data_IF_176280115603
#
_entry.id   IF_176280115603
#
_cell.length_a   1.000
_cell.length_b   1.000
_cell.length_c   1.000
_cell.angle_alpha   90.00
_cell.angle_beta   90.00
_cell.angle_gamma   90.00
#
_symmetry.space_group_name_H-M   'P 1'
#
loop_
_entity.id
_entity.type
_entity.pdbx_description
1 polymer ?
#
# COMPACT_ATOMS: atom_id res chain seq x y z
N UNK A 1 1.46 40.82 8.30
CA UNK A 1 1.27 39.27 8.64
C UNK A 1 0.35 38.72 7.80
N UNK A 2 1.13 38.13 7.00
CA UNK A 2 0.33 37.05 5.87
C UNK A 2 -0.57 36.18 7.18
N UNK A 3 -1.97 36.36 7.14
CA UNK A 3 -2.74 34.95 8.08
C UNK A 3 -2.58 34.04 7.28
N UNK A 4 -2.11 32.97 8.03
CA UNK A 4 -2.55 31.14 7.61
C UNK A 4 -3.49 30.81 7.24
N UNK A 5 -4.82 31.23 8.29
CA UNK A 5 -6.34 31.33 7.90
C UNK A 5 -6.46 31.65 6.34
N UNK A 6 -6.19 33.17 5.97
CA UNK A 6 -6.47 33.28 4.67
C UNK A 6 -5.92 32.45 3.32
N UNK A 7 -4.45 31.90 3.49
CA UNK A 7 -3.57 31.26 3.05
C UNK A 7 -4.22 29.39 2.52
N UNK A 8 -5.03 29.58 3.82
CA UNK A 8 -6.15 28.24 3.84
C UNK A 8 -7.57 28.12 3.11
N UNK A 9 -7.78 29.58 2.70
CA UNK A 9 -9.11 29.61 1.83
C UNK A 9 -9.21 28.89 0.84
N UNK A 10 -10.07 28.41 1.12
CA UNK A 10 -10.44 27.16 -0.43
C UNK A 10 -9.52 26.04 -0.16
N UNK A 11 -9.22 25.42 0.83
CA UNK A 11 -8.57 24.09 0.89
C UNK A 11 -9.93 23.05 1.28
N UNK A 12 -9.38 21.94 0.89
CA UNK A 12 -10.59 21.26 0.97
C UNK A 12 -9.99 20.43 2.42
N UNK A 13 -11.37 19.82 3.41
CA UNK A 13 -11.26 19.64 4.59
C UNK A 13 -10.23 18.23 5.06
N UNK A 14 -9.91 17.64 3.73
CA UNK A 14 -8.58 16.67 3.50
C UNK A 14 -7.24 17.38 3.85
N UNK A 15 -7.54 18.39 3.09
CA UNK A 15 -5.78 18.95 3.09
C UNK A 15 -5.93 20.24 4.60
N UNK A 16 -6.72 20.16 5.30
CA UNK A 16 -6.49 21.24 6.44
C UNK A 16 -6.64 19.95 7.56
N UNK A 17 -6.89 18.95 7.68
CA UNK A 17 -6.53 17.66 8.22
C UNK A 17 -5.11 17.10 8.04
N UNK A 18 -4.78 17.00 6.95
CA UNK A 18 -3.49 16.86 6.20
C UNK A 18 -1.97 17.93 7.37
N UNK A 19 -2.84 18.86 6.67
CA UNK A 19 -1.79 19.66 7.74
C UNK A 19 -1.75 20.04 8.92
N UNK A 20 -3.27 19.82 9.50
CA UNK A 20 -2.77 19.47 11.42
C UNK A 20 -1.97 18.05 12.17
N UNK A 21 -2.07 17.04 10.81
CA UNK A 21 -1.21 16.03 11.00
C UNK A 21 0.14 15.72 10.78
N UNK A 22 0.49 17.23 10.37
CA UNK A 22 1.79 17.16 9.53
C UNK A 22 2.92 17.05 11.25
N UNK A 23 2.61 17.97 11.99
CA UNK A 23 3.90 17.94 12.70
C UNK A 23 3.80 16.54 13.48
N UNK A 24 3.06 15.43 13.31
CA UNK A 24 3.45 13.86 13.09
C UNK A 24 4.07 13.17 11.96
N UNK A 25 3.27 13.48 10.90
CA UNK A 25 3.55 12.69 10.11
C UNK A 25 4.33 14.11 8.34
N UNK A 26 5.37 14.53 8.80
CA UNK A 26 5.58 15.81 7.65
C UNK A 26 5.31 15.23 6.02
N UNK A 27 6.33 14.03 5.87
CA UNK A 27 6.28 13.60 4.26
C UNK A 27 4.96 13.08 3.97
N UNK A 28 3.96 12.80 5.12
CA UNK A 28 2.57 12.33 4.20
C UNK A 28 1.82 13.50 3.67
N UNK A 29 2.24 14.19 4.20
CA UNK A 29 1.23 15.93 3.51
C UNK A 29 1.82 16.11 2.35
N UNK A 30 3.71 16.32 2.72
CA UNK A 30 4.41 16.62 1.97
C UNK A 30 4.43 16.25 -0.11
N UNK A 31 4.12 14.50 0.74
CA UNK A 31 3.81 13.40 -0.43
C UNK A 31 2.56 14.48 -1.30
N UNK A 32 1.87 14.90 -1.19
CA UNK A 32 0.57 15.10 -1.80
C UNK A 32 0.39 16.75 -1.70
N UNK A 33 0.79 17.27 -0.88
CA UNK A 33 0.28 19.06 -1.21
C UNK A 33 1.78 19.37 -0.24
N UNK A 34 2.06 20.95 -1.51
CA UNK A 34 3.06 22.31 -1.12
C UNK A 34 2.93 22.75 0.13
N UNK A 35 3.64 23.42 0.64
CA UNK A 35 3.49 24.58 1.55
C UNK A 35 2.20 25.18 1.58
N UNK A 36 1.97 26.13 2.51
CA UNK A 36 0.78 27.01 2.22
C UNK A 36 1.35 28.65 1.37
N UNK A 37 0.70 28.48 0.44
CA UNK A 37 0.87 29.49 -0.46
C UNK A 37 1.54 29.10 -2.19
N UNK A 38 2.16 27.89 -1.97
CA UNK A 38 2.81 27.60 -3.10
C UNK A 38 1.69 26.88 -3.57
N UNK A 39 1.50 27.46 -5.08
CA UNK A 39 0.89 26.40 -6.02
C UNK A 39 1.92 25.61 -6.31
N UNK A 40 1.03 24.35 -6.90
CA UNK A 40 1.49 23.37 -7.79
C UNK A 40 1.99 23.36 -9.02
N UNK A 41 3.24 23.05 -9.29
CA UNK A 41 3.71 23.13 -10.13
C UNK A 41 3.10 21.37 -11.20
N UNK A 42 2.55 22.55 -12.29
CA UNK A 42 1.52 21.16 -13.11
C UNK A 42 2.58 21.65 -14.49
N UNK A 43 3.06 20.11 -15.47
CA UNK A 43 3.78 20.09 -16.33
C UNK A 43 5.24 19.92 -16.45
N UNK A 44 5.63 19.98 -17.54
CA UNK A 44 7.10 19.49 -17.73
C UNK A 44 8.12 19.96 -16.54
N UNK A 45 9.02 19.38 -16.24
CA UNK A 45 10.26 19.56 -15.54
C UNK A 45 11.15 20.74 -16.43
N UNK A 46 11.22 21.88 -15.36
CA UNK A 46 12.40 22.71 -16.08
C UNK A 46 14.03 22.17 -15.80
N UNK A 47 14.75 22.98 -16.34
CA UNK A 47 16.26 22.69 -16.63
C UNK A 47 16.28 22.97 -15.25
N UNK A 48 15.81 24.20 -14.57
CA UNK A 48 16.07 24.76 -12.91
C UNK A 48 15.82 23.72 -12.39
N UNK A 49 14.88 23.67 -12.36
CA UNK A 49 13.90 22.28 -11.60
C UNK A 49 14.79 21.05 -11.50
N UNK A 50 15.12 20.48 -12.68
CA UNK A 50 16.15 19.60 -12.27
C UNK A 50 17.41 19.41 -11.81
N UNK A 51 18.20 20.53 -12.02
CA UNK A 51 19.36 20.73 -11.36
C UNK A 51 19.30 21.06 -10.02
N UNK A 52 18.09 21.51 -9.46
CA UNK A 52 17.89 21.74 -7.64
C UNK A 52 17.36 20.06 -7.76
N UNK A 53 16.78 19.15 -8.36
CA UNK A 53 16.29 17.59 -8.07
C UNK A 53 17.62 17.19 -7.66
N UNK A 54 18.55 16.95 -9.10
CA UNK A 54 20.00 16.40 -8.92
C UNK A 54 20.63 16.86 -7.36
N UNK A 55 21.22 17.92 -6.99
CA UNK A 55 21.42 18.34 -6.03
C UNK A 55 21.03 17.97 -4.82
N UNK A 56 19.45 18.26 -5.00
CA UNK A 56 18.87 17.31 -3.26
C UNK A 56 18.58 15.80 -3.25
N UNK A 57 19.17 15.20 -4.29
CA UNK A 57 19.25 14.01 -4.65
C UNK A 57 21.04 13.46 -3.97
N UNK A 58 21.82 14.23 -3.99
CA UNK A 58 23.03 14.11 -4.05
C UNK A 58 23.06 14.54 -2.28
N UNK A 59 22.62 15.46 -1.97
CA UNK A 59 22.68 15.99 -0.41
C UNK A 59 21.81 14.54 0.41
N UNK A 60 20.54 13.64 -0.29
CA UNK A 60 20.16 12.98 0.25
C UNK A 60 20.71 11.62 0.50
N UNK A 61 21.69 11.66 -0.81
CA UNK A 61 22.45 10.56 -1.11
C UNK A 61 23.88 10.53 0.14
N UNK A 62 24.37 11.61 -0.01
CA UNK A 62 25.48 11.62 0.99
C UNK A 62 24.82 11.76 2.58
N UNK A 63 23.85 11.31 2.92
CA UNK A 63 22.86 11.62 4.00
C UNK A 63 22.75 13.33 5.05
N UNK A 64 23.97 14.27 4.31
CA UNK A 64 22.97 15.66 4.57
C UNK A 64 21.98 16.29 4.88
N UNK A 65 21.12 15.43 4.07
CA UNK A 65 19.53 15.69 4.27
C UNK A 65 18.80 15.21 5.27
N UNK A 66 19.81 14.28 6.11
CA UNK A 66 18.91 13.71 7.36
C UNK A 66 17.94 13.01 7.54
N UNK A 67 17.01 12.90 5.87
CA UNK A 67 16.52 11.86 5.76
C UNK A 67 16.58 10.64 4.89
N UNK A 68 16.06 9.37 4.39
CA UNK A 68 16.46 8.38 3.81
C UNK A 68 15.04 9.14 2.20
N UNK A 69 16.21 8.16 1.31
CA UNK A 69 15.94 8.60 -0.24
C UNK A 69 14.17 7.86 -0.40
N UNK A 70 13.63 7.28 0.30
CA UNK A 70 12.24 7.11 -0.19
C UNK A 70 11.43 7.66 0.78
N UNK A 71 11.72 8.72 1.48
CA UNK A 71 10.84 10.00 2.30
C UNK A 71 10.56 11.16 0.91
N UNK A 72 9.98 10.90 -0.22
CA UNK A 72 9.30 11.44 -1.24
C UNK A 72 9.34 12.77 -1.41
N UNK A 73 8.48 12.80 0.39
CA UNK A 73 7.47 14.03 0.84
C UNK A 73 8.31 15.21 1.03
N UNK A 74 9.62 14.89 2.17
CA UNK A 74 10.71 15.64 2.56
C UNK A 74 11.36 16.18 1.50
N UNK A 75 11.87 14.72 0.37
CA UNK A 75 12.36 15.13 -0.85
C UNK A 75 12.02 16.73 -1.04
N UNK A 76 10.57 16.43 -1.69
CA UNK A 76 9.99 17.41 -2.13
C UNK A 76 9.70 18.74 -1.77
N UNK A 77 10.05 18.92 -0.63
CA UNK A 77 10.21 20.11 0.31
C UNK A 77 11.25 21.20 0.01
N UNK A 78 12.79 20.57 -0.73
CA UNK A 78 13.67 21.33 -0.97
C UNK A 78 13.36 21.69 -2.24
N UNK A 79 12.13 21.59 -2.99
CA UNK A 79 11.96 22.05 -4.66
C UNK A 79 10.45 22.16 -4.71
N UNK A 80 10.61 24.00 -4.63
CA UNK A 80 9.49 24.47 -4.83
C UNK A 80 8.25 24.30 -5.26
N UNK A 81 6.87 24.14 -5.12
CA UNK A 81 6.02 23.74 -6.29
C UNK A 81 5.95 22.43 -6.39
N UNK A 82 6.69 21.71 -6.63
CA UNK A 82 6.93 20.09 -6.72
C UNK A 82 6.30 19.44 -5.18
N UNK A 83 5.54 18.53 -5.44
CA UNK A 83 5.20 17.21 -4.74
C UNK A 83 5.45 15.93 -4.98
N UNK A 84 5.74 15.52 -3.21
CA UNK A 84 7.00 14.03 -3.14
C UNK A 84 6.59 12.94 -4.37
N UNK A 85 5.20 12.97 -4.82
CA UNK A 85 4.82 11.66 -5.79
C UNK A 85 5.43 12.32 -7.45
N UNK A 86 5.32 13.73 -7.39
CA UNK A 86 6.09 14.04 -8.96
C UNK A 86 7.30 13.78 -8.53
N UNK A 87 8.06 14.05 -7.65
CA UNK A 87 9.66 13.88 -7.26
C UNK A 87 9.95 12.62 -7.79
N UNK A 88 9.01 11.30 -6.83
CA UNK A 88 9.23 9.64 -7.13
C UNK A 88 9.02 9.46 -8.76
N UNK A 89 8.01 9.94 -9.30
CA UNK A 89 7.64 9.30 -11.07
C UNK A 89 8.98 10.35 -11.60
N UNK A 90 9.30 11.22 -11.32
CA UNK A 90 10.60 11.83 -12.19
C UNK A 90 11.72 10.99 -11.82
N UNK A 91 12.31 10.78 -10.64
CA UNK A 91 13.25 9.92 -9.92
C UNK A 91 13.37 8.40 -11.37
N UNK A 92 12.03 8.03 -11.69
CA UNK A 92 11.94 7.02 -12.14
C UNK A 92 11.72 7.05 -13.41
N UNK A 93 11.52 7.96 -14.03
CA UNK A 93 11.94 8.44 -15.67
C UNK A 93 13.64 8.54 -15.79
N UNK A 94 13.82 8.90 -14.61
CA UNK A 94 15.77 9.82 -14.46
C UNK A 94 16.49 8.10 -14.69
N UNK A 95 15.95 6.86 -14.09
CA UNK A 95 16.34 5.55 -14.00
C UNK A 95 16.05 5.14 -15.45
N UNK A 96 15.02 5.33 -15.71
CA UNK A 96 14.61 4.59 -16.94
C UNK A 96 15.19 5.26 -18.33
N UNK A 97 15.92 6.59 -18.55
CA UNK A 97 16.69 7.13 -19.08
C UNK A 97 18.07 7.11 -19.00
N UNK A 98 18.59 5.86 -17.98
CA UNK A 98 19.78 5.89 -17.58
C UNK A 98 20.66 7.10 -17.12
N UNK A 99 19.86 8.31 -17.01
CA UNK A 99 20.65 9.34 -16.05
C UNK A 99 21.03 9.00 -14.53
N UNK A 100 20.42 8.26 -14.27
CA UNK A 100 20.56 8.00 -12.63
C UNK A 100 20.43 5.96 -12.16
N UNK A 101 21.46 5.72 -11.35
CA UNK A 101 21.59 4.46 -11.07
C UNK A 101 21.19 4.24 -10.05
N UNK A 102 20.48 3.50 -9.94
CA UNK A 102 19.88 2.90 -8.14
C UNK A 102 19.65 1.10 -8.66
N UNK A 103 20.20 0.50 -7.43
CA UNK A 103 20.50 -1.36 -6.96
C UNK A 103 19.33 -1.27 -6.93
N UNK A 104 18.28 -0.72 -6.51
CA UNK A 104 16.78 -1.01 -6.22
C UNK A 104 15.85 -1.36 -7.68
N UNK A 105 16.31 -0.82 -8.55
CA UNK A 105 15.13 -0.56 -9.61
C UNK A 105 16.09 -1.53 -10.55
N UNK A 106 15.26 -2.14 -11.69
CA UNK A 106 15.47 -2.78 -12.84
C UNK A 106 14.95 -2.44 -13.85
N UNK A 107 15.51 -2.15 -15.12
CA UNK A 107 14.72 -1.93 -16.63
C UNK A 107 14.38 -3.03 -17.25
N UNK A 108 13.46 -3.90 -17.01
CA UNK A 108 13.54 -5.51 -18.12
C UNK A 108 13.56 -5.22 -20.01
N UNK A 109 13.91 -5.93 -19.95
CA UNK A 109 14.19 -6.02 -21.64
C UNK A 109 12.74 -5.26 -22.23
N UNK A 110 11.76 -5.35 -22.01
CA UNK A 110 10.43 -4.61 -22.63
C UNK A 110 10.39 -2.96 -22.07
N UNK A 111 11.52 -2.43 -21.44
CA UNK A 111 11.41 -1.02 -20.99
C UNK A 111 10.68 -0.98 -20.19
N UNK A 112 10.02 -2.13 -19.23
CA UNK A 112 9.28 -1.47 -18.25
C UNK A 112 10.42 -1.43 -16.58
N UNK A 113 10.61 -0.65 -15.68
CA UNK A 113 11.02 -1.01 -14.58
C UNK A 113 10.48 -1.25 -13.75
N UNK A 114 11.28 -2.39 -12.90
CA UNK A 114 10.44 -3.12 -11.80
C UNK A 114 11.74 -3.39 -10.61
N UNK A 115 10.84 -2.78 -9.71
CA UNK A 115 11.88 -2.62 -8.32
C UNK A 115 11.89 -3.61 -7.81
N UNK A 116 13.44 -3.88 -7.21
CA UNK A 116 14.23 -5.28 -6.67
C UNK A 116 13.33 -5.64 -5.32
N UNK A 117 12.40 -6.45 -5.02
CA UNK A 117 12.16 -6.67 -4.04
C UNK A 117 13.36 -8.18 -3.36
N UNK A 118 14.05 -7.68 -2.28
CA UNK A 118 14.88 -8.56 -1.53
C UNK A 118 14.26 -9.99 -1.42
N UNK A 119 13.15 -10.19 -0.86
CA UNK A 119 12.13 -11.40 -1.01
C UNK A 119 11.64 -11.82 -2.26
N UNK A 120 11.56 -11.65 -3.61
CA UNK A 120 11.42 -11.76 -4.94
C UNK A 120 12.72 -11.40 -6.11
N UNK A 121 13.79 -11.79 -5.25
CA UNK A 121 15.16 -11.40 -6.65
C UNK A 121 14.77 -11.23 -8.39
N UNK A 122 14.96 -10.71 -8.35
CA UNK A 122 14.73 -11.10 -10.34
C UNK A 122 17.02 -11.26 -10.31
N UNK A 123 16.72 -12.21 -11.35
CA UNK A 123 18.43 -12.58 -11.61
C UNK A 123 18.96 -11.19 -12.47
N UNK A 124 20.00 -11.00 -11.93
CA UNK A 124 21.04 -10.11 -12.75
C UNK A 124 21.84 -11.07 -13.34
N UNK A 125 21.87 -10.55 -15.07
CA UNK A 125 23.26 -11.06 -15.96
C UNK A 125 24.17 -9.58 -15.58
N UNK A 126 25.62 -10.32 -15.05
CA UNK A 126 26.26 -8.94 -15.03
C UNK A 126 26.87 -9.18 -16.80
N UNK A 127 26.67 -7.67 -16.55
CA UNK A 127 27.47 -7.35 -18.29
C UNK A 127 28.46 -7.54 -18.85
N UNK A 128 29.40 -7.87 -17.85
CA UNK A 128 30.88 -7.99 -17.85
C UNK A 128 31.80 -9.58 -18.00
N UNK A 129 31.04 -10.14 -16.95
CA UNK A 129 31.51 -11.76 -17.20
C UNK A 129 30.53 -13.01 -17.95
N UNK A 130 29.23 -12.18 -18.41
CA UNK A 130 28.38 -13.29 -18.67
C UNK A 130 27.69 -14.21 -17.92
N UNK A 131 27.97 -14.60 -16.81
CA UNK A 131 27.74 -15.23 -15.57
C UNK A 131 26.21 -14.80 -14.69
N UNK A 132 25.73 -15.79 -14.59
CA UNK A 132 24.29 -15.56 -13.93
C UNK A 132 24.54 -15.84 -12.76
N UNK A 133 25.07 -14.49 -11.48
CA UNK A 133 24.90 -14.81 -9.95
C UNK A 133 23.22 -14.49 -9.26
N UNK A 134 22.95 -15.30 -8.59
CA UNK A 134 21.36 -15.51 -8.05
C UNK A 134 22.27 -14.90 -6.41
N UNK A 135 21.96 -14.08 -5.89
CA UNK A 135 21.62 -13.58 -4.58
C UNK A 135 20.70 -14.23 -3.99
N UNK A 136 20.56 -15.27 -3.81
CA UNK A 136 19.74 -16.43 -2.53
C UNK A 136 20.07 -15.57 -1.86
N UNK A 137 18.92 -15.68 -0.80
CA UNK A 137 18.91 -16.00 0.52
C UNK A 137 18.28 -17.67 0.59
N UNK A 138 18.53 -18.45 1.84
CA UNK A 138 18.85 -19.82 2.06
C UNK A 138 17.10 -20.30 1.50
N UNK A 139 17.27 -21.68 0.84
CA UNK A 139 16.04 -22.20 0.39
C UNK A 139 15.20 -22.36 1.50
N UNK A 140 13.55 -22.38 1.14
CA UNK A 140 12.21 -22.29 1.72
C UNK A 140 12.41 -23.65 1.34
N UNK A 141 11.74 -24.78 2.22
CA UNK A 141 11.14 -25.80 1.92
C UNK A 141 9.69 -25.90 0.53
N UNK A 142 10.13 -27.38 0.13
CA UNK A 142 8.99 -26.94 -1.27
C UNK A 142 7.28 -27.52 -0.63
N UNK A 143 6.60 -26.55 -0.92
CA UNK A 143 4.81 -26.94 -0.60
C UNK A 143 4.56 -27.86 -1.66
N UNK A 144 3.83 -28.75 -1.11
CA UNK A 144 2.69 -29.82 -1.99
C UNK A 144 1.98 -28.89 -3.51
N UNK A 145 1.88 -29.81 -4.68
CA UNK A 145 1.49 -29.04 -5.65
C UNK A 145 0.00 -29.03 -5.84
N UNK A 146 -0.86 -28.26 -6.24
CA UNK A 146 -2.00 -27.90 -6.50
C UNK A 146 -2.91 -28.52 -7.41
N UNK A 147 -4.06 -29.60 -6.68
CA UNK A 147 -4.38 -30.16 -7.68
C UNK A 147 -5.52 -29.37 -8.97
N UNK A 148 -6.08 -30.53 -9.82
CA UNK A 148 -6.19 -30.10 -11.34
C UNK A 148 -7.78 -29.52 -11.57
N UNK A 149 -7.65 -28.21 -11.87
CA UNK A 149 -9.06 -27.61 -11.89
C UNK A 149 -9.65 -28.76 -13.20
N UNK A 150 -11.04 -28.60 -13.60
CA UNK A 150 -12.36 -28.98 -14.30
C UNK A 150 -12.27 -28.22 -15.56
N UNK A 151 -12.42 -28.67 -16.62
CA UNK A 151 -12.86 -27.46 -18.23
C UNK A 151 -14.28 -26.74 -17.78
N UNK A 152 -14.27 -25.45 -18.53
CA UNK A 152 -15.15 -25.06 -18.63
C UNK A 152 -15.35 -25.04 -20.49
N UNK A 153 -16.74 -25.04 -20.86
CA UNK A 153 -16.92 -25.14 -22.67
C UNK A 153 -16.56 -23.79 -22.60
N UNK A 154 -17.26 -23.64 -24.12
CA UNK A 154 -15.97 -22.50 -25.09
C UNK A 154 -17.91 -21.62 -25.74
N UNK A 155 -17.45 -20.35 -25.69
CA UNK A 155 -17.92 -19.29 -25.99
C UNK A 155 -17.70 -18.28 -27.10
N UNK A 156 -18.78 -18.28 -27.78
CA UNK A 156 -18.30 -18.25 -29.31
C UNK A 156 -18.01 -16.59 -29.87
N UNK A 157 -17.40 -16.17 -30.66
CA UNK A 157 -16.43 -15.69 -31.21
C UNK A 157 -17.44 -14.07 -32.08
N UNK A 158 -17.26 -12.64 -31.85
CA UNK A 158 -17.36 -11.60 -31.97
C UNK A 158 -16.80 -10.74 -32.32
N UNK A 159 -17.15 -9.78 -33.70
CA UNK A 159 -16.12 -9.09 -34.67
C UNK A 159 -15.28 -8.14 -34.66
N UNK A 160 -14.03 -8.42 -35.43
CA UNK A 160 -13.07 -6.89 -35.13
C UNK A 160 -13.35 -6.13 -36.43
N UNK A 161 -12.75 -4.37 -35.47
CA UNK A 161 -13.17 -3.26 -36.51
C UNK A 161 -11.74 -2.82 -37.22
N UNK A 162 -11.92 -2.12 -38.45
CA UNK A 162 -11.10 -2.01 -39.42
C UNK A 162 -9.93 -0.59 -38.95
N UNK A 163 -8.86 -0.58 -39.58
CA UNK A 163 -7.96 0.11 -39.16
C UNK A 163 -7.91 1.52 -39.71
N UNK A 164 -7.15 2.88 -38.92
CA UNK A 164 -6.96 4.07 -39.49
C UNK A 164 -5.32 4.34 -39.47
N UNK A 165 -5.18 5.01 -40.56
CA UNK A 165 -3.65 5.72 -41.05
C UNK A 165 -2.53 5.96 -39.74
N UNK A 166 -1.64 5.97 -40.40
CA UNK A 166 -0.26 6.32 -39.72
C UNK A 166 -0.42 7.82 -39.99
N UNK A 167 0.13 8.45 -38.95
CA UNK A 167 1.19 9.87 -39.32
C UNK A 167 2.60 9.49 -38.42
N UNK A 168 3.71 10.60 -38.88
CA UNK A 168 5.24 10.31 -39.27
C UNK A 168 6.16 10.53 -38.37
N UNK A 169 7.09 9.99 -38.55
CA UNK A 169 8.46 9.81 -38.00
C UNK A 169 8.60 11.51 -37.77
N UNK A 170 9.28 12.13 -36.13
CA UNK A 170 9.78 12.93 -36.00
C UNK A 170 10.42 13.10 -35.07
N UNK A 171 11.70 12.53 -34.90
CA UNK A 171 12.81 12.44 -33.88
C UNK A 171 13.34 13.72 -33.29
N UNK A 172 13.11 13.64 -31.85
CA UNK A 172 13.46 14.48 -31.16
C UNK A 172 13.26 14.24 -29.79
N UNK A 173 13.96 14.09 -28.95
CA UNK A 173 14.67 13.98 -27.50
C UNK A 173 13.89 14.71 -26.77
N UNK A 174 12.59 14.45 -26.44
CA UNK A 174 11.68 15.78 -25.44
C UNK A 174 10.83 14.61 -24.56
N UNK A 175 11.28 14.97 -23.21
CA UNK A 175 10.63 14.21 -22.43
C UNK A 175 9.05 15.04 -22.09
N UNK A 176 7.77 13.94 -22.89
CA UNK A 176 6.53 14.25 -22.80
C UNK A 176 5.85 13.05 -22.08
N UNK A 177 5.27 13.72 -20.49
CA UNK A 177 4.71 13.15 -19.94
C UNK A 177 2.92 13.08 -20.19
N UNK A 178 2.61 12.50 -21.28
CA UNK A 178 0.63 12.53 -21.35
C UNK A 178 0.38 11.63 -20.59
N UNK A 179 -0.12 12.03 -19.30
CA UNK A 179 -1.04 11.09 -18.60
C UNK A 179 -2.43 11.78 -19.50
N UNK A 180 -3.51 11.07 -20.15
CA UNK A 180 -4.63 11.82 -20.92
C UNK A 180 -5.31 11.68 -19.58
N UNK A 181 -5.80 12.36 -19.20
CA UNK A 181 -6.88 12.42 -18.23
C UNK A 181 -8.79 12.01 -18.83
N UNK A 182 -8.54 10.46 -19.14
CA UNK A 182 -9.93 10.61 -19.47
C UNK A 182 -11.18 9.97 -18.58
N UNK A 183 -12.13 11.10 -19.36
CA UNK A 183 -13.19 11.24 -17.93
C UNK A 183 -14.33 10.24 -17.80
N UNK A 184 -14.74 9.88 -16.76
CA UNK A 184 -15.43 9.23 -15.45
C UNK A 184 -16.37 8.52 -16.60
N UNK A 185 -16.29 7.25 -17.52
CA UNK A 185 -16.93 6.21 -18.02
C UNK A 185 -17.42 5.02 -17.16
N UNK A 186 -18.11 5.38 -15.91
CA UNK A 186 -18.33 4.20 -15.30
C UNK A 186 -18.69 3.06 -16.38
N UNK A 187 -18.31 2.05 -16.37
CA UNK A 187 -18.59 0.86 -16.59
C UNK A 187 -17.92 -0.55 -15.63
N UNK A 188 -19.09 -1.01 -14.69
CA UNK A 188 -18.73 -1.95 -13.59
C UNK A 188 -17.78 -3.76 -14.48
N UNK A 189 -17.72 -4.07 -13.58
CA UNK A 189 -16.63 -5.58 -13.52
C UNK A 189 -15.25 -5.63 -13.68
N UNK A 190 -14.30 -5.13 -13.24
CA UNK A 190 -13.03 -5.48 -12.56
C UNK A 190 -12.23 -5.30 -11.86
N UNK A 191 -13.38 -4.72 -10.78
CA UNK A 191 -12.52 -4.14 -9.33
C UNK A 191 -11.84 -5.40 -8.68
N UNK A 192 -10.89 -6.45 -8.98
CA UNK A 192 -10.07 -7.30 -8.60
C UNK A 192 -8.50 -7.22 -8.27
N UNK A 193 -7.62 -7.08 -7.64
CA UNK A 193 -6.45 -6.87 -7.45
C UNK A 193 -5.63 -5.47 -8.02
N UNK A 194 -6.22 -4.43 -7.54
CA UNK A 194 -4.77 -3.37 -7.15
C UNK A 194 -4.50 -3.56 -5.98
N UNK A 195 -3.28 -4.42 -5.93
CA UNK A 195 -2.33 -4.28 -4.80
C UNK A 195 -1.56 -3.13 -4.22
N UNK A 196 -2.29 -2.47 -3.38
CA UNK A 196 -2.12 -1.50 -2.50
C UNK A 196 -0.21 -1.67 -1.89
N UNK A 197 -0.10 -0.86 -2.59
CA UNK A 197 1.28 -1.00 -1.57
C UNK A 197 1.38 -0.99 -0.31
N UNK A 198 0.93 -1.39 0.60
CA UNK A 198 1.09 -1.40 2.25
C UNK A 198 2.75 -0.77 2.80
N UNK A 199 2.86 0.39 2.46
CA UNK A 199 4.17 0.94 3.34
C UNK A 199 3.29 0.65 5.01
N UNK A 200 4.37 0.05 5.20
CA UNK A 200 4.36 -0.44 7.01
C UNK A 200 4.01 0.66 7.69
N UNK A 201 2.98 1.77 8.37
CA UNK A 201 2.97 1.43 9.96
C UNK A 201 1.67 1.73 10.10
N UNK A 202 1.18 0.76 10.60
CA UNK A 202 0.06 0.45 11.22
C UNK A 202 0.14 1.27 12.39
N UNK A 203 0.34 2.86 12.55
CA UNK A 203 -0.35 3.49 13.53
C UNK A 203 -1.88 2.77 14.10
N UNK A 204 -1.55 2.05 15.38
CA UNK A 204 -2.83 2.09 16.42
C UNK A 204 -3.38 3.32 17.00
N UNK A 205 -4.56 3.82 16.03
CA UNK A 205 -5.25 4.91 16.63
C UNK A 205 -5.79 4.62 18.29
N UNK A 206 -4.32 4.25 19.07
CA UNK A 206 -5.02 4.62 20.35
C UNK A 206 -5.18 5.79 20.79
N UNK A 207 -6.46 6.48 20.68
CA UNK A 207 -7.35 7.18 21.30
C UNK A 207 -7.50 6.05 22.10
N UNK A 208 -7.92 6.25 23.33
CA UNK A 208 -7.88 5.82 25.00
C UNK A 208 -9.67 5.37 24.80
N UNK A 209 -9.63 5.00 23.77
CA UNK A 209 -11.57 4.22 23.28
C UNK A 209 -11.42 3.16 24.37
N UNK A 210 -12.64 3.34 24.95
CA UNK A 210 -12.58 2.54 26.04
C UNK A 210 -12.80 1.00 25.55
N UNK A 211 -12.60 -0.46 26.28
CA UNK A 211 -12.58 -1.53 25.76
C UNK A 211 -14.02 -1.98 25.02
N UNK A 212 -13.91 -2.63 24.18
CA UNK A 212 -14.97 -2.66 23.73
C UNK A 212 -16.30 -3.27 24.33
N UNK A 213 -15.60 -4.68 25.17
CA UNK A 213 -15.87 -5.31 26.55
C UNK A 213 -15.54 -4.91 27.77
N UNK A 214 -15.71 -3.97 28.53
CA UNK A 214 -14.23 -3.69 29.63
C UNK A 214 -15.18 -4.89 30.42
N UNK A 215 -13.80 -5.35 30.84
CA UNK A 215 -13.56 -6.33 32.32
C UNK A 215 -13.83 -7.54 32.18
N UNK A 216 -13.98 -8.25 30.51
CA UNK A 216 -14.32 -9.72 30.07
C UNK A 216 -13.09 -10.28 30.05
N UNK A 217 -13.19 -10.84 30.49
CA UNK A 217 -11.70 -12.20 30.56
C UNK A 217 -12.15 -13.03 29.63
N UNK A 218 -10.90 -13.50 28.53
CA UNK A 218 -10.89 -14.52 27.49
C UNK A 218 -11.07 -15.55 28.49
N UNK A 219 -11.58 -16.88 28.09
CA UNK A 219 -11.89 -18.14 29.45
C UNK A 219 -10.82 -19.09 28.61
N UNK A 220 -9.94 -18.75 27.60
CA UNK A 220 -8.82 -19.92 27.13
C UNK A 220 -7.73 -19.23 27.45
N UNK A 221 -7.76 -18.29 28.04
CA UNK A 221 -6.13 -17.52 27.81
C UNK A 221 -6.53 -17.23 29.75
N UNK A 222 -7.36 -16.63 30.23
CA UNK A 222 -7.75 -15.96 31.62
C UNK A 222 -7.16 -14.54 31.50
N UNK A 223 -6.97 -13.85 30.20
CA UNK A 223 -6.51 -12.24 29.88
C UNK A 223 -7.35 -11.61 29.21
N UNK A 224 -7.38 -10.23 29.92
CA UNK A 224 -8.20 -9.50 29.30
C UNK A 224 -8.44 -9.23 27.89
N UNK A 225 -9.54 -9.45 27.20
CA UNK A 225 -9.29 -9.20 25.60
C UNK A 225 -9.56 -8.17 24.82
N UNK A 226 -8.65 -7.45 24.54
CA UNK A 226 -8.08 -6.84 23.57
C UNK A 226 -9.40 -6.46 22.30
N UNK A 227 -9.37 -7.60 21.50
CA UNK A 227 -10.26 -7.48 20.25
C UNK A 227 -11.64 -8.81 20.58
N UNK A 228 -12.61 -8.54 21.01
CA UNK A 228 -13.16 -9.62 20.97
C UNK A 228 -13.97 -9.81 19.56
N UNK A 229 -13.96 -11.12 19.51
CA UNK A 229 -15.14 -11.76 18.35
C UNK A 229 -15.68 -12.96 19.03
N UNK A 230 -17.31 -13.09 18.44
CA UNK A 230 -17.95 -14.09 18.80
C UNK A 230 -17.91 -14.98 17.98
N UNK A 231 -18.27 -15.48 17.90
CA UNK A 231 -18.17 -17.24 16.70
C UNK A 231 -19.90 -17.22 16.88
N UNK A 232 -20.58 -18.20 15.60
CA UNK A 232 -21.82 -18.66 14.98
C UNK A 232 -22.70 -18.70 16.52
N UNK A 233 -21.86 -19.45 17.96
CA UNK A 233 -23.05 -20.12 18.36
C UNK A 233 -22.80 -19.47 19.52
N UNK A 234 -22.08 -18.19 20.01
CA UNK A 234 -22.61 -17.22 20.83
C UNK A 234 -21.22 -17.22 21.95
N UNK A 235 -19.89 -18.04 21.68
CA UNK A 235 -18.82 -17.92 22.14
C UNK A 235 -18.23 -16.69 21.84
N UNK A 236 -17.80 -15.97 22.97
CA UNK A 236 -16.60 -14.82 22.75
C UNK A 236 -15.49 -14.87 23.20
N UNK A 237 -14.49 -14.76 22.49
CA UNK A 237 -12.96 -14.90 23.35
C UNK A 237 -12.23 -13.98 22.38
N UNK A 238 -10.92 -13.59 22.47
CA UNK A 238 -10.19 -12.79 21.77
C UNK A 238 -9.55 -13.03 20.59
N UNK A 239 -9.57 -12.12 19.37
CA UNK A 239 -9.46 -13.05 17.84
C UNK A 239 -8.74 -13.46 17.47
N UNK A 240 -7.12 -13.21 18.18
CA UNK A 240 -5.96 -13.84 18.41
C UNK A 240 -6.00 -15.00 18.62
N UNK A 241 -6.76 -15.24 20.10
CA UNK A 241 -7.50 -16.42 21.02
C UNK A 241 -7.73 -16.87 20.01
N UNK A 242 -8.77 -17.11 19.57
CA UNK A 242 -9.98 -18.08 18.09
C UNK A 242 -8.70 -18.41 17.21
N UNK A 243 -7.83 -17.31 16.34
CA UNK A 243 -6.80 -17.86 15.24
C UNK A 243 -6.00 -18.83 15.81
N UNK A 244 -5.51 -19.03 17.05
CA UNK A 244 -4.59 -20.11 17.56
C UNK A 244 -5.26 -21.33 17.70
N UNK A 245 -6.50 -21.38 18.64
CA UNK A 245 -6.99 -22.25 18.97
C UNK A 245 -7.66 -23.06 17.61
N UNK A 246 -7.75 -22.21 16.40
CA UNK A 246 -8.48 -22.63 14.81
C UNK A 246 -7.11 -23.71 14.30
N UNK A 247 -5.72 -22.87 14.47
CA UNK A 247 -4.65 -23.60 13.97
C UNK A 247 -4.13 -24.25 14.56
N UNK A 248 -4.60 -25.05 15.58
CA UNK A 248 -4.00 -25.51 16.31
C UNK A 248 -4.06 -27.58 15.75
N UNK A 249 -3.00 -28.42 15.61
CA UNK A 249 -3.13 -29.56 14.97
C UNK A 249 -4.45 -30.31 15.82
N UNK A 250 -4.21 -30.14 16.75
CA UNK A 250 -5.43 -31.29 17.67
C UNK A 250 -6.40 -30.92 17.10
N UNK A 251 -7.35 -29.30 17.24
CA UNK A 251 -8.69 -28.67 16.81
C UNK A 251 -8.43 -28.14 16.00
N UNK A 252 -8.21 -28.36 14.57
CA UNK A 252 -8.41 -27.43 13.58
C UNK A 252 -9.72 -27.17 12.97
N UNK A 253 -9.64 -26.16 12.70
CA UNK A 253 -11.57 -25.72 12.00
C UNK A 253 -12.50 -26.31 12.66
N UNK A 254 -12.31 -26.35 14.52
CA UNK A 254 -12.90 -26.81 15.55
C UNK A 254 -13.09 -25.60 16.67
N UNK A 255 -14.40 -25.36 17.00
CA UNK A 255 -14.78 -24.67 17.89
C UNK A 255 -14.59 -25.03 19.59
N UNK A 256 -13.39 -24.62 20.28
CA UNK A 256 -13.05 -25.09 21.58
C UNK A 256 -13.98 -25.54 22.80
N UNK A 257 -15.11 -24.93 22.65
CA UNK A 257 -16.25 -25.02 23.45
C UNK A 257 -16.88 -25.68 23.21
N UNK A 258 -17.70 -25.52 22.21
CA UNK A 258 -18.58 -26.94 21.69
C UNK A 258 -18.45 -28.09 20.76
N UNK A 259 -17.28 -28.03 20.21
CA UNK A 259 -16.13 -29.39 19.59
C UNK A 259 -17.09 -29.25 17.97
N UNK A 260 -17.65 -27.93 17.83
CA UNK A 260 -18.58 -28.06 16.24
C UNK A 260 -17.39 -27.57 15.43
N UNK A 261 -17.67 -27.51 14.06
CA UNK A 261 -17.00 -27.15 13.08
C UNK A 261 -17.07 -26.03 13.28
N UNK A 262 -15.63 -24.76 12.94
CA UNK A 262 -15.64 -23.47 13.26
C UNK A 262 -14.53 -22.63 12.45
N UNK A 263 -14.81 -21.85 11.44
CA UNK A 263 -13.67 -21.55 10.36
C UNK A 263 -13.84 -20.25 10.88
N UNK A 264 -12.34 -19.64 10.90
CA UNK A 264 -11.78 -18.36 11.32
C UNK A 264 -12.68 -16.93 10.55
N UNK A 265 -13.34 -17.58 9.85
CA UNK A 265 -14.38 -16.63 7.89
C UNK A 265 -15.41 -16.58 8.83
N UNK A 266 -15.75 -17.61 9.66
CA UNK A 266 -17.21 -16.98 10.68
C UNK A 266 -17.41 -16.49 11.95
N UNK A 267 -16.30 -16.26 12.25
CA UNK A 267 -15.58 -15.11 13.02
C UNK A 267 -16.72 -14.21 12.80
N UNK A 268 -17.87 -13.16 13.51
CA UNK A 268 -17.27 -11.51 14.04
C UNK A 268 -16.48 -10.76 15.15
N UNK A 269 -15.48 -10.28 14.35
CA UNK A 269 -15.10 -9.14 15.29
C UNK A 269 -16.26 -8.48 15.97
N UNK A 270 -16.22 -8.21 17.21
CA UNK A 270 -16.97 -7.19 17.56
C UNK A 270 -16.72 -5.29 18.04
N UNK A 271 -17.14 -5.03 17.52
CA UNK A 271 -16.85 -3.28 17.62
C UNK A 271 -17.93 -2.59 18.10
N UNK A 272 -17.73 -1.61 18.73
CA UNK A 272 -18.38 -0.58 19.81
C UNK A 272 -20.04 -0.21 18.90
N UNK A 273 -19.86 0.19 17.18
CA UNK A 273 -20.94 -0.23 17.09
C UNK A 273 -21.45 -1.89 16.76
N UNK A 274 -21.54 -2.50 16.54
CA UNK A 274 -21.99 -4.12 16.81
C UNK A 274 -22.49 -4.52 17.74
N UNK A 275 -21.62 -4.52 18.64
CA UNK A 275 -22.22 -5.40 20.07
C UNK A 275 -23.49 -5.12 20.93
N UNK A 276 -23.88 -4.23 20.42
CA UNK A 276 -25.42 -4.04 20.49
C UNK A 276 -26.21 -4.93 20.29
N UNK A 277 -25.87 -5.46 18.94
CA UNK A 277 -26.93 -6.47 18.41
C UNK A 277 -26.33 -8.13 18.69
N UNK A 278 -25.16 -8.08 19.15
CA UNK A 278 -24.36 -9.74 19.63
C UNK A 278 -24.60 -9.79 20.88
N UNK A 279 -25.01 -8.58 21.92
CA UNK A 279 -24.77 -9.04 23.00
C UNK A 279 -26.18 -9.71 23.36
N UNK A 280 -27.46 -10.17 22.58
CA UNK A 280 -28.23 -10.92 23.00
C UNK A 280 -27.77 -12.30 22.39
N UNK A 281 -26.75 -12.31 22.24
CA UNK A 281 -26.48 -13.89 21.17
C UNK A 281 -25.50 -14.16 22.07
N UNK A 282 -24.39 -13.64 23.00
CA UNK A 282 -23.60 -14.18 23.79
C UNK A 282 -23.95 -14.87 24.71
N UNK A 283 -23.46 -16.29 24.97
CA UNK A 283 -23.88 -17.09 25.91
C UNK A 283 -22.80 -17.03 27.47
N UNK A 284 -24.34 -16.80 27.86
CA UNK A 284 -23.22 -16.58 29.52
C UNK A 284 -22.51 -17.78 30.44
N UNK A 285 -22.73 -18.93 30.10
CA UNK A 285 -21.80 -20.09 30.48
C UNK A 285 -20.41 -19.58 30.60
N UNK A 286 -20.09 -18.50 30.38
CA UNK A 286 -18.50 -17.97 30.00
C UNK A 286 -18.21 -17.20 30.78
N UNK A 287 -19.09 -16.71 32.04
CA UNK A 287 -18.70 -15.68 32.89
C UNK A 287 -19.12 -16.45 34.41
N UNK A 288 -18.59 -17.63 34.49
CA UNK A 288 -18.62 -18.39 35.33
C UNK A 288 -17.34 -18.52 36.42
#
# INVERSE_FOLDING_TARGET
AFNLEDLMEGWSDARKKAWSNREKNENQYYYRFNAPGEAQGEGKWSEAEHELFLKTLEDVRSGAAGYPMYQWGSFSKNIPGRVGYQCSNYYRTLIKNGEVEDANYMVDEKGQMRFNFKNKGFERVNKETGDTELLTSKPKKPKPPPKPKKPKAPKAPKPKPKPKKKAKDDDDKAFHCSVKLDATRRSGRNAGVTKKYTDGDEVSDDEEEEPVLPGFIDPLTKQQIEEPAISPYGHVAGYETWCRALRSEDAKDTCPFTRQPLKRRDLVKLTHENIAQYREKMVDTQNA
#
